data_IF_820841719880
#
_entry.id   IF_820841719880
#
_cell.length_a   1.000
_cell.length_b   1.000
_cell.length_c   1.000
_cell.angle_alpha   90.00
_cell.angle_beta   90.00
_cell.angle_gamma   90.00
#
_symmetry.space_group_name_H-M   'P 1'
#
loop_
_entity.id
_entity.type
_entity.pdbx_description
1 polymer ?
#
# COMPACT_ATOMS: atom_id res chain seq x y z
N UNK A 1 20.94 -6.05 -6.87
CA UNK A 1 21.37 -4.76 -6.18
C UNK A 1 20.06 -4.26 -6.51
N UNK A 2 18.67 -4.24 -5.82
CA UNK A 2 18.24 -3.76 -5.66
C UNK A 2 17.69 -2.79 -4.37
N UNK A 3 18.26 -1.94 -3.46
CA UNK A 3 18.54 -1.95 -2.30
C UNK A 3 19.32 -0.19 -2.30
N UNK A 4 18.43 0.73 -3.10
CA UNK A 4 18.95 1.66 -2.80
C UNK A 4 17.89 2.94 -3.05
N UNK A 5 16.76 2.25 -2.81
CA UNK A 5 15.24 3.51 -3.20
C UNK A 5 14.49 3.27 -1.86
N UNK A 6 14.95 3.32 -0.88
CA UNK A 6 13.77 3.34 0.19
C UNK A 6 13.38 4.26 1.17
N UNK A 7 14.25 5.32 0.49
CA UNK A 7 14.51 6.55 1.26
C UNK A 7 13.60 7.86 1.42
N UNK A 8 12.45 7.67 0.99
CA UNK A 8 11.16 8.32 0.44
C UNK A 8 9.75 7.64 0.90
N UNK A 9 9.93 7.39 2.03
CA UNK A 9 8.75 6.99 2.92
C UNK A 9 8.04 8.61 3.08
N UNK A 10 7.62 9.26 2.56
CA UNK A 10 6.34 10.65 3.29
C UNK A 10 5.45 10.16 3.92
N UNK A 11 5.68 10.04 5.51
CA UNK A 11 4.59 10.14 6.32
C UNK A 11 4.03 11.55 7.24
N UNK A 12 3.07 11.84 6.21
CA UNK A 12 2.17 12.88 6.90
C UNK A 12 1.41 12.43 8.14
N UNK A 13 2.12 12.95 8.73
CA UNK A 13 1.69 12.70 10.42
C UNK A 13 0.52 13.47 11.24
N UNK A 14 -0.47 13.27 11.06
CA UNK A 14 -1.88 13.76 11.70
C UNK A 14 -2.44 13.30 13.07
N UNK A 15 -2.19 12.20 13.18
CA UNK A 15 -2.22 11.78 14.98
C UNK A 15 -1.15 10.76 15.14
N UNK A 16 0.38 11.45 16.12
CA UNK A 16 0.99 10.67 16.46
C UNK A 16 1.22 9.37 17.06
N UNK A 17 -0.33 9.54 17.95
CA UNK A 17 -0.33 8.14 18.92
C UNK A 17 -0.60 6.63 18.00
N UNK A 18 -1.30 6.94 16.79
CA UNK A 18 -1.46 5.86 16.11
C UNK A 18 -0.10 5.11 15.70
N UNK A 19 0.43 5.79 15.42
CA UNK A 19 1.98 5.43 14.16
C UNK A 19 2.47 4.64 15.49
N UNK A 20 2.79 6.11 17.06
CA UNK A 20 3.61 4.99 17.70
C UNK A 20 3.18 3.87 18.30
N UNK A 21 2.33 3.29 17.94
CA UNK A 21 1.34 1.59 18.13
C UNK A 21 2.03 0.86 17.21
N UNK A 22 1.72 1.62 15.93
CA UNK A 22 2.44 0.67 14.52
C UNK A 22 3.83 0.68 14.56
N UNK A 23 4.89 1.71 15.17
CA UNK A 23 6.23 1.55 14.75
C UNK A 23 6.88 0.70 16.24
N UNK A 24 5.92 0.32 17.49
CA UNK A 24 6.49 -0.60 17.94
C UNK A 24 6.47 -1.95 17.49
N UNK A 25 6.25 -2.25 16.66
CA UNK A 25 6.04 -3.78 16.15
C UNK A 25 6.80 -4.02 14.96
N UNK A 26 7.56 -2.99 14.60
CA UNK A 26 8.63 -2.70 13.40
C UNK A 26 10.06 -2.33 13.51
N UNK A 27 9.94 -1.89 15.30
CA UNK A 27 11.83 -1.69 15.33
C UNK A 27 11.88 -0.07 14.52
N UNK A 28 11.46 0.04 14.04
CA UNK A 28 11.40 1.42 12.82
C UNK A 28 11.37 2.84 13.63
N UNK A 29 12.15 3.67 13.06
CA UNK A 29 12.40 5.23 13.60
C UNK A 29 11.84 5.98 12.78
N UNK A 30 10.65 6.75 12.68
CA UNK A 30 9.96 7.94 11.99
C UNK A 30 11.20 8.81 11.74
N UNK A 31 11.57 9.62 10.31
CA UNK A 31 12.31 10.24 10.64
C UNK A 31 11.56 11.66 10.00
N UNK A 32 11.10 12.73 10.65
CA UNK A 32 11.08 13.59 10.50
C UNK A 32 11.49 14.63 9.17
N UNK A 33 11.09 15.15 7.98
CA UNK A 33 11.62 14.98 6.82
C UNK A 33 12.05 17.18 7.12
N UNK A 34 12.86 17.49 7.48
CA UNK A 34 12.66 18.99 7.76
C UNK A 34 12.58 19.70 6.08
N UNK A 35 12.58 19.22 5.06
CA UNK A 35 12.19 19.62 3.56
C UNK A 35 11.28 19.01 2.73
N UNK A 36 10.17 18.80 3.90
CA UNK A 36 9.14 18.56 3.46
C UNK A 36 8.78 18.99 1.62
N UNK A 37 8.49 20.15 1.67
CA UNK A 37 7.79 20.80 0.75
C UNK A 37 9.00 20.70 -1.03
N UNK A 38 9.86 20.76 -0.87
CA UNK A 38 10.94 19.96 -1.60
C UNK A 38 10.68 18.29 -2.28
N UNK A 39 10.23 17.26 -0.94
CA UNK A 39 10.11 16.16 -1.17
C UNK A 39 8.85 16.18 -2.27
N UNK A 40 7.78 17.05 -1.34
CA UNK A 40 6.43 16.61 -2.15
C UNK A 40 6.67 17.31 -3.97
N UNK A 41 7.59 17.29 -4.27
CA UNK A 41 7.89 17.44 -5.73
C UNK A 41 8.43 16.51 -6.88
N UNK A 42 8.40 15.50 -5.85
CA UNK A 42 8.80 14.18 -6.34
C UNK A 42 7.99 13.26 -6.52
N UNK A 43 8.32 12.07 -7.21
CA UNK A 43 7.31 11.34 -7.66
C UNK A 43 6.50 10.75 -6.58
N UNK A 44 5.33 10.50 -5.82
CA UNK A 44 5.15 10.01 -4.85
C UNK A 44 4.41 8.35 -5.07
N UNK A 45 4.50 7.53 -4.50
CA UNK A 45 3.98 6.46 -5.05
C UNK A 45 2.41 5.80 -4.39
N UNK A 46 2.92 6.21 -2.59
CA UNK A 46 2.48 5.53 -1.98
C UNK A 46 2.54 6.88 -0.67
N UNK A 47 0.96 7.23 0.12
CA UNK A 47 0.66 7.74 1.21
C UNK A 47 0.27 7.12 2.14
N UNK A 48 1.41 6.82 3.60
CA UNK A 48 0.14 6.09 4.57
C UNK A 48 -0.39 7.51 5.53
N UNK A 49 -1.77 7.13 5.79
CA UNK A 49 -2.59 7.64 6.58
C UNK A 49 -3.06 7.16 7.47
N UNK A 50 -3.38 8.05 9.04
CA UNK A 50 -3.83 7.01 9.89
C UNK A 50 -5.90 7.63 9.45
N UNK A 51 -6.09 6.42 8.94
CA UNK A 51 -7.48 7.05 8.83
C UNK A 51 -8.76 6.06 9.58
N UNK A 52 -9.96 5.97 9.37
CA UNK A 52 -10.83 5.06 9.24
C UNK A 52 -11.55 4.54 8.20
N UNK A 53 -12.33 3.92 7.96
CA UNK A 53 -12.85 3.61 6.68
C UNK A 53 -14.27 4.88 6.30
N UNK A 54 -14.98 5.08 7.44
CA UNK A 54 -15.52 6.69 7.23
C UNK A 54 -14.85 7.77 6.67
N UNK A 55 -13.54 8.16 6.88
CA UNK A 55 -13.12 9.09 6.30
C UNK A 55 -12.32 9.00 4.67
N UNK A 56 -12.50 7.80 4.00
CA UNK A 56 -11.75 7.50 2.81
C UNK A 56 -12.69 8.40 1.83
N UNK A 57 -14.13 8.95 1.80
CA UNK A 57 -14.49 10.11 0.60
C UNK A 57 -13.88 11.43 0.84
N UNK A 58 -13.59 12.16 2.60
CA UNK A 58 -13.13 13.04 2.87
C UNK A 58 -11.11 13.21 2.16
N UNK A 59 -10.79 12.23 2.48
CA UNK A 59 -9.49 11.91 2.49
C UNK A 59 -9.35 12.07 0.62
N UNK A 60 -9.80 11.35 0.21
CA UNK A 60 -9.87 11.56 -1.47
C UNK A 60 -10.56 12.59 -2.29
N UNK A 61 -11.32 13.71 -1.00
CA UNK A 61 -11.62 14.58 -1.63
C UNK A 61 -10.37 15.46 -2.33
N UNK A 62 -10.70 16.21 -3.73
CA UNK A 62 -9.90 16.60 -4.45
C UNK A 62 -8.44 16.18 -5.23
N UNK A 63 -8.40 14.88 -4.90
CA UNK A 63 -7.68 14.03 -5.65
C UNK A 63 -7.84 13.25 -6.96
N UNK A 64 -7.39 13.55 -8.01
CA UNK A 64 -7.72 12.38 -9.22
C UNK A 64 -6.44 11.30 -9.33
N UNK A 65 -6.66 10.20 -9.90
CA UNK A 65 -6.38 9.34 -10.33
C UNK A 65 -5.64 8.47 -9.08
N UNK A 66 -6.23 8.54 -7.89
CA UNK A 66 -6.09 7.33 -6.79
C UNK A 66 -6.94 7.02 -6.24
N UNK A 67 -6.52 6.11 -5.31
CA UNK A 67 -7.12 5.00 -4.72
C UNK A 67 -6.80 4.33 -3.41
N UNK A 68 -7.65 3.98 -2.43
CA UNK A 68 -7.33 3.50 -0.75
C UNK A 68 -6.95 2.06 -0.58
N UNK A 69 -6.27 1.91 -0.27
CA UNK A 69 -5.55 0.25 0.08
C UNK A 69 -6.14 0.28 1.85
N UNK A 70 -6.60 -0.31 2.00
CA UNK A 70 -6.41 -0.60 3.64
C UNK A 70 -6.31 -2.20 4.42
N UNK A 71 -5.20 -2.00 5.26
CA UNK A 71 -4.50 -3.40 5.74
C UNK A 71 -5.08 -3.48 6.67
N UNK A 72 -5.60 -2.29 7.64
CA UNK A 72 -6.11 -2.42 9.27
C UNK A 72 -6.95 -1.11 8.98
N UNK A 73 -7.82 -1.32 10.69
CA UNK A 73 -9.03 -0.54 10.50
C UNK A 73 -8.61 0.90 11.01
N UNK A 74 -7.08 1.10 11.05
CA UNK A 74 -6.43 2.21 11.60
C UNK A 74 -5.93 3.17 10.92
N UNK A 75 -5.52 2.48 9.80
CA UNK A 75 -4.81 3.11 8.47
C UNK A 75 -4.80 2.39 7.14
N UNK A 76 -4.49 3.27 6.49
CA UNK A 76 -4.88 3.28 4.96
C UNK A 76 -3.23 3.77 4.29
N UNK A 77 -3.33 3.19 3.11
CA UNK A 77 -2.69 3.31 2.01
C UNK A 77 -3.15 3.87 0.98
N UNK A 78 -3.21 5.61 0.61
CA UNK A 78 -3.60 6.25 -0.70
C UNK A 78 -2.33 5.64 -1.73
N UNK A 79 -2.90 5.35 -3.08
CA UNK A 79 -1.98 4.86 -4.30
C UNK A 79 -2.77 5.11 -5.34
N UNK A 80 -1.78 5.25 -6.52
CA UNK A 80 -2.23 5.79 -7.74
C UNK A 80 -3.36 4.37 -8.32
N UNK A 81 -4.40 5.21 -8.75
CA UNK A 81 -5.24 4.51 -9.28
C UNK A 81 -4.62 3.37 -10.06
N UNK A 82 -5.32 2.02 -10.49
CA UNK A 82 -4.59 1.31 -10.58
C UNK A 82 -2.80 0.33 -10.50
N UNK A 83 -2.70 0.88 -9.59
CA UNK A 83 -1.49 -0.13 -8.85
C UNK A 83 -1.58 -0.62 -7.92
N UNK A 84 -2.61 -1.25 -7.68
CA UNK A 84 -2.91 -2.15 -6.51
C UNK A 84 -1.69 -3.78 -6.51
N UNK A 85 -1.89 -4.83 -5.99
CA UNK A 85 -1.03 -5.71 -6.16
C UNK A 85 -1.85 -6.91 -7.18
N UNK A 86 -2.74 -7.03 -7.57
CA UNK A 86 -3.21 -7.48 -8.58
C UNK A 86 -2.84 -7.13 -10.10
N UNK A 87 -2.95 -5.46 -9.69
CA UNK A 87 -2.16 -5.28 -11.56
C UNK A 87 -0.46 -5.60 -11.16
N UNK A 88 0.51 -5.30 -10.61
CA UNK A 88 1.47 -5.66 -10.39
C UNK A 88 1.43 -7.25 -10.23
N UNK A 89 1.01 -8.26 -10.09
CA UNK A 89 1.03 -9.54 -11.00
C UNK A 89 0.69 -9.86 -11.99
N UNK A 90 -0.54 -8.95 -12.74
CA UNK A 90 -0.70 -9.08 -14.14
C UNK A 90 0.65 -8.36 -14.66
N UNK A 91 1.21 -7.52 -14.32
CA UNK A 91 2.35 -6.47 -15.41
C UNK A 91 3.49 -7.29 -15.18
N UNK A 92 3.39 -8.71 -14.03
CA UNK A 92 4.79 -9.60 -13.98
C UNK A 92 4.74 -10.64 -14.91
N UNK A 93 3.21 -10.97 -14.87
CA UNK A 93 2.81 -12.31 -15.91
C UNK A 93 3.33 -12.06 -16.82
N UNK A 94 2.57 -10.79 -17.79
CA UNK A 94 2.52 -9.99 -19.03
C UNK A 94 4.21 -9.86 -19.38
N UNK A 95 5.03 -9.20 -18.67
CA UNK A 95 6.74 -9.58 -18.83
C UNK A 95 6.73 -10.58 -18.98
N UNK A 96 6.59 -11.69 -18.39
CA UNK A 96 7.51 -12.94 -18.76
C UNK A 96 6.68 -13.99 -19.18
N UNK A 97 5.72 -13.61 -19.95
CA UNK A 97 4.97 -14.53 -20.78
C UNK A 97 4.09 -15.36 -20.14
N UNK A 98 3.81 -15.16 -18.94
CA UNK A 98 3.00 -16.76 -18.37
C UNK A 98 1.55 -16.12 -17.88
N UNK A 99 0.97 -17.40 -18.12
CA UNK A 99 -0.58 -17.60 -17.97
C UNK A 99 -0.65 -17.42 -16.49
N UNK A 100 -2.22 -16.86 -15.92
CA UNK A 100 -2.33 -16.79 -14.47
C UNK A 100 -1.90 -18.37 -13.99
N UNK A 101 -2.16 -19.59 -14.64
CA UNK A 101 -2.46 -20.82 -13.85
C UNK A 101 -1.01 -21.43 -13.76
N UNK A 102 0.35 -20.56 -14.32
CA UNK A 102 1.36 -20.82 -13.96
C UNK A 102 1.74 -20.17 -12.55
N UNK A 103 1.23 -19.27 -11.91
CA UNK A 103 1.31 -17.94 -11.38
C UNK A 103 0.96 -18.69 -9.78
N UNK A 104 1.60 -19.11 -8.83
CA UNK A 104 0.72 -18.70 -7.24
C UNK A 104 1.14 -17.37 -6.44
N UNK A 105 0.16 -17.05 -5.80
CA UNK A 105 0.00 -16.39 -4.75
C UNK A 105 -0.63 -16.51 -3.09
N UNK A 106 -0.13 -16.03 -2.14
CA UNK A 106 0.24 -16.08 -0.73
C UNK A 106 -0.34 -14.89 -0.15
N UNK A 107 -1.51 -14.89 0.54
CA UNK A 107 -1.94 -13.40 0.84
C UNK A 107 -2.94 -14.37 2.25
N UNK A 108 -2.62 -12.85 3.22
CA UNK A 108 -3.50 -12.77 4.77
C UNK A 108 -3.91 -11.55 4.68
N UNK A 109 -4.08 -10.65 3.68
CA UNK A 109 -4.84 -9.15 4.12
C UNK A 109 -6.07 -9.14 3.47
N UNK A 110 -6.91 -7.97 3.56
CA UNK A 110 -7.44 -7.56 2.30
C UNK A 110 -7.09 -7.05 1.28
N UNK A 111 -5.68 -6.46 1.36
CA UNK A 111 -5.02 -6.08 -0.10
C UNK A 111 -4.72 -6.95 -0.58
N UNK A 112 -4.70 -7.83 -0.09
CA UNK A 112 -4.14 -9.36 -1.05
C UNK A 112 -4.94 -9.89 -1.80
N UNK A 113 -6.51 -9.58 -1.70
CA UNK A 113 -7.70 -10.23 -2.33
C UNK A 113 -7.13 -9.88 -4.31
N UNK A 114 -7.21 -8.88 -4.34
CA UNK A 114 -6.61 -8.41 -5.74
C UNK A 114 -5.47 -9.14 -6.11
N UNK A 115 -4.52 -9.68 -5.71
CA UNK A 115 -3.26 -10.30 -6.26
C UNK A 115 -3.75 -11.95 -5.89
N UNK A 116 -4.49 -12.45 -4.86
CA UNK A 116 -5.19 -13.85 -4.46
C UNK A 116 -5.82 -14.03 -6.01
N UNK A 117 -6.44 -13.08 -6.49
CA UNK A 117 -7.91 -13.09 -7.99
C UNK A 117 -6.72 -13.27 -9.07
N UNK A 118 -5.67 -12.61 -9.20
CA UNK A 118 -4.70 -12.68 -10.43
C UNK A 118 -3.83 -13.83 -10.73
N UNK A 119 -4.29 -14.83 -9.71
CA UNK A 119 -3.32 -16.69 -10.25
C UNK A 119 -4.53 -17.61 -10.04
N UNK A 120 -4.09 -18.47 -10.69
CA UNK A 120 -4.44 -19.45 -11.09
C UNK A 120 -4.73 -20.79 -9.51
N UNK A 121 -3.86 -20.56 -8.76
CA UNK A 121 -3.41 -20.85 -7.68
C UNK A 121 -3.44 -20.04 -6.41
N UNK A 122 -4.13 -20.04 -5.58
CA UNK A 122 -3.67 -19.44 -3.95
C UNK A 122 -4.42 -19.89 -2.90
N UNK A 123 -3.71 -19.55 -2.17
CA UNK A 123 -3.30 -19.38 -0.43
C UNK A 123 -3.99 -18.81 0.24
N UNK A 124 -4.88 -18.19 1.29
CA UNK A 124 -4.93 -17.16 1.94
C UNK A 124 -5.67 -17.84 3.25
N UNK A 125 -5.25 -17.09 4.13
CA UNK A 125 -5.92 -17.65 5.33
C UNK A 125 -7.60 -16.94 5.44
N UNK A 126 -8.34 -17.82 5.42
CA UNK A 126 -9.85 -18.22 5.28
C UNK A 126 -10.65 -17.36 6.40
N UNK A 127 -10.30 -15.93 7.02
CA UNK A 127 -10.69 -15.20 7.70
C UNK A 127 -10.75 -14.01 7.37
N UNK A 128 -11.96 -13.58 5.73
CA UNK A 128 -11.87 -12.22 5.67
C UNK A 128 -13.39 -12.15 6.11
N UNK A 129 -13.73 -11.76 7.28
CA UNK A 129 -14.65 -11.04 7.87
C UNK A 129 -15.40 -9.72 7.28
#
# INVERSE_FOLDING_TARGET
QLQSDNEHLLLLMAQMSIWEEYFKFGNETLTIADNFDELCKEDIYQIMCACRKEEYAQILQGTENTQITAWWDKAADIIPLNCGKGNAVNAVLNYYGLSKDEAIAFGDGRNDIEMLEAVGTRSGHGECH
#
